data_IF_276539299036
#
_entry.id   IF_276539299036
#
_cell.length_a   1.000
_cell.length_b   1.000
_cell.length_c   1.000
_cell.angle_alpha   90.00
_cell.angle_beta   90.00
_cell.angle_gamma   90.00
#
_symmetry.space_group_name_H-M   'P 1'
#
loop_
_entity.id
_entity.type
_entity.pdbx_description
1 polymer ?
#
# COMPACT_ATOMS: atom_id res chain seq x y z
N UNK A 1 17.52 -12.07 -53.48
CA UNK A 1 16.58 -11.45 -52.31
C UNK A 1 17.24 -10.55 -51.69
N UNK A 2 16.22 -9.79 -51.26
CA UNK A 2 16.81 -8.41 -50.30
C UNK A 2 16.61 -9.23 -49.10
N UNK A 3 17.94 -8.82 -48.38
CA UNK A 3 18.14 -9.43 -46.59
C UNK A 3 16.99 -8.13 -46.01
N UNK A 4 16.16 -8.49 -45.20
CA UNK A 4 15.29 -7.43 -44.39
C UNK A 4 16.28 -7.56 -43.18
N UNK A 5 16.37 -6.15 -42.73
CA UNK A 5 17.27 -5.50 -41.85
C UNK A 5 15.84 -5.91 -41.14
N UNK A 6 16.60 -6.20 -39.48
CA UNK A 6 15.91 -6.40 -38.19
C UNK A 6 15.79 -5.15 -37.90
N UNK A 7 14.49 -4.61 -37.81
CA UNK A 7 14.37 -3.59 -37.03
C UNK A 7 14.49 -3.86 -35.43
N UNK A 8 15.41 -3.69 -34.83
CA UNK A 8 15.65 -3.98 -33.27
C UNK A 8 14.50 -3.48 -32.53
N UNK A 9 14.25 -4.77 -32.25
CA UNK A 9 12.81 -4.56 -31.65
C UNK A 9 12.77 -3.66 -30.13
N UNK A 10 12.27 -2.70 -30.24
CA UNK A 10 12.59 -1.85 -28.63
C UNK A 10 11.34 -2.90 -27.86
N UNK A 11 12.06 -3.68 -27.55
CA UNK A 11 11.87 -4.91 -26.57
C UNK A 11 12.31 -3.65 -25.05
N UNK A 12 11.31 -2.90 -24.51
CA UNK A 12 11.16 -1.95 -24.08
C UNK A 12 11.56 -2.92 -22.59
N UNK A 13 13.01 -3.18 -21.97
CA UNK A 13 13.44 -3.53 -20.39
C UNK A 13 12.00 -2.89 -19.60
N UNK A 14 11.49 -3.96 -19.60
CA UNK A 14 9.75 -3.69 -18.74
C UNK A 14 11.09 -3.14 -16.99
N UNK A 15 10.78 -1.96 -16.56
CA UNK A 15 11.40 -1.66 -15.34
C UNK A 15 11.07 -2.27 -14.57
N UNK A 16 10.09 -3.21 -15.02
CA UNK A 16 9.73 -4.23 -13.31
C UNK A 16 10.43 -5.12 -12.50
N UNK A 17 11.32 -4.32 -11.71
CA UNK A 17 12.49 -4.84 -11.30
C UNK A 17 11.89 -5.47 -9.92
N UNK A 18 12.86 -6.71 -9.40
CA UNK A 18 12.84 -6.70 -7.89
C UNK A 18 12.98 -6.07 -6.53
N UNK A 19 12.64 -5.08 -6.67
CA UNK A 19 12.84 -3.71 -6.23
C UNK A 19 11.19 -3.25 -5.73
N UNK A 20 10.16 -3.87 -5.87
CA UNK A 20 8.96 -3.76 -5.83
C UNK A 20 8.32 -3.78 -4.74
N UNK A 21 8.86 -4.81 -3.71
CA UNK A 21 8.52 -5.35 -2.72
C UNK A 21 8.99 -4.33 -1.70
N UNK A 22 9.73 -3.63 -2.10
CA UNK A 22 10.52 -2.81 -0.67
C UNK A 22 9.30 -1.85 0.05
N UNK A 23 8.88 -1.12 -1.84
CA UNK A 23 7.68 -0.26 -1.14
C UNK A 23 6.64 -0.83 0.17
N UNK A 24 6.49 -2.18 -0.12
CA UNK A 24 5.24 -2.82 0.61
C UNK A 24 5.95 -3.53 1.63
N UNK A 25 7.10 -3.79 1.65
CA UNK A 25 7.73 -3.78 3.16
C UNK A 25 7.97 -2.37 3.87
N UNK A 26 8.33 -1.29 3.17
CA UNK A 26 8.05 0.37 3.81
C UNK A 26 6.72 0.46 4.39
N UNK A 27 5.96 0.35 3.71
CA UNK A 27 4.37 0.56 4.03
C UNK A 27 4.05 -0.45 5.06
N UNK A 28 4.50 -1.65 5.27
CA UNK A 28 4.03 -2.49 6.23
C UNK A 28 4.63 -2.06 7.68
N UNK A 29 6.36 -1.48 7.40
CA UNK A 29 6.64 -0.83 8.93
C UNK A 29 6.22 0.70 9.18
N UNK A 30 5.73 1.26 8.07
CA UNK A 30 5.23 2.54 8.54
C UNK A 30 3.72 2.54 9.34
N UNK A 31 3.48 0.98 8.61
CA UNK A 31 1.76 1.02 9.48
C UNK A 31 2.08 0.42 10.98
N UNK A 32 2.41 -0.57 11.11
CA UNK A 32 2.87 -0.55 11.76
C UNK A 32 3.22 -0.09 13.23
N UNK A 33 4.27 1.52 12.96
CA UNK A 33 4.48 2.59 13.56
C UNK A 33 3.27 3.55 13.85
N UNK A 34 2.76 4.06 12.41
CA UNK A 34 1.63 4.96 12.35
C UNK A 34 -0.02 4.37 13.32
N UNK A 35 -0.06 3.18 12.89
CA UNK A 35 -1.41 2.35 13.95
C UNK A 35 -1.64 2.77 15.29
N UNK A 36 -0.39 2.07 15.78
CA UNK A 36 -0.16 2.44 17.52
C UNK A 36 -0.07 3.70 18.06
N UNK A 37 0.94 4.76 16.95
CA UNK A 37 0.76 5.95 17.18
C UNK A 37 -0.30 6.77 17.15
N UNK A 38 -0.79 6.79 16.30
CA UNK A 38 -2.21 7.47 16.00
C UNK A 38 -3.03 7.26 17.29
N UNK A 39 -3.37 5.85 17.70
CA UNK A 39 -4.01 5.02 18.57
C UNK A 39 -4.14 5.73 19.81
N UNK A 40 -2.59 5.71 20.33
CA UNK A 40 -1.83 6.80 21.39
C UNK A 40 -2.31 7.82 21.44
N UNK A 41 -2.52 8.98 19.88
CA UNK A 41 -2.94 10.14 20.05
C UNK A 41 -3.84 10.32 20.30
N UNK A 42 -5.13 9.39 19.94
CA UNK A 42 -6.69 9.66 19.66
C UNK A 42 -7.22 9.03 21.53
N UNK A 43 -6.26 8.62 22.36
CA UNK A 43 -6.51 8.57 23.96
C UNK A 43 -5.93 9.70 24.42
N UNK A 44 -5.19 10.92 23.51
CA UNK A 44 -4.25 11.83 24.55
C UNK A 44 -3.99 11.39 25.68
N UNK A 45 -3.12 10.09 25.56
CA UNK A 45 -2.28 10.16 26.96
C UNK A 45 -0.52 10.69 26.66
N UNK A 46 -0.75 10.99 25.69
CA UNK A 46 0.88 11.54 25.59
C UNK A 46 1.41 12.63 24.32
N UNK A 47 0.52 12.28 23.18
CA UNK A 47 0.13 12.93 22.09
C UNK A 47 -0.91 13.55 21.57
N UNK A 48 -1.08 14.86 21.36
CA UNK A 48 -2.45 15.29 20.71
C UNK A 48 -2.69 15.13 18.97
N UNK A 49 -3.41 15.05 18.46
CA UNK A 49 -3.94 14.68 17.06
C UNK A 49 -3.75 16.01 16.25
N UNK A 50 -3.68 17.04 17.28
CA UNK A 50 -2.94 18.26 16.65
C UNK A 50 -1.99 18.49 16.48
N UNK A 51 -0.80 17.74 16.89
CA UNK A 51 0.34 18.05 17.30
C UNK A 51 0.89 17.76 15.52
N UNK A 52 1.70 18.53 14.93
CA UNK A 52 2.57 18.72 13.74
C UNK A 52 3.52 17.21 13.65
N UNK A 53 3.82 16.34 14.51
CA UNK A 53 4.10 15.06 14.08
C UNK A 53 3.48 14.67 14.02
N UNK A 54 2.54 14.12 14.25
CA UNK A 54 0.99 13.35 14.00
C UNK A 54 0.61 13.78 12.40
N UNK A 55 0.63 15.23 12.01
CA UNK A 55 0.15 14.99 10.84
C UNK A 55 1.67 14.65 9.78
N UNK A 56 2.62 14.78 10.24
CA UNK A 56 3.83 14.70 9.23
C UNK A 56 3.31 12.75 9.01
N UNK A 57 3.44 12.11 10.41
CA UNK A 57 3.29 10.50 10.00
C UNK A 57 2.29 10.41 9.33
N UNK A 58 1.06 10.63 10.07
CA UNK A 58 -0.14 10.18 8.58
C UNK A 58 0.40 10.86 7.42
N UNK A 59 0.74 12.09 6.80
CA UNK A 59 0.76 11.98 5.72
C UNK A 59 1.97 11.37 4.78
N UNK A 60 3.26 10.86 5.67
CA UNK A 60 4.35 10.19 5.04
C UNK A 60 3.66 8.73 4.93
N UNK A 61 2.61 8.04 5.70
CA UNK A 61 1.92 6.69 5.83
C UNK A 61 0.77 7.01 5.05
N UNK A 62 0.18 7.45 4.50
CA UNK A 62 -0.50 8.20 3.28
C UNK A 62 -0.21 7.73 1.74
N UNK A 63 1.34 8.84 2.23
CA UNK A 63 2.00 8.87 0.54
C UNK A 63 2.61 7.26 0.29
N UNK A 64 2.68 6.81 1.24
CA UNK A 64 3.09 4.95 1.06
C UNK A 64 2.09 4.51 0.50
N UNK A 65 1.38 4.69 1.45
CA UNK A 65 -0.54 3.76 1.12
C UNK A 65 -0.32 4.12 -0.43
N UNK A 66 -0.55 5.43 -1.02
CA UNK A 66 -1.27 5.41 -2.29
C UNK A 66 0.62 4.54 -3.63
N UNK A 67 1.31 4.41 -3.12
CA UNK A 67 2.35 4.09 -3.96
C UNK A 67 2.32 1.93 -3.72
N UNK A 68 1.66 1.49 -2.43
CA UNK A 68 1.77 -0.04 -2.55
C UNK A 68 0.85 -0.53 -4.09
N UNK A 69 -0.27 0.33 -4.44
CA UNK A 69 -1.22 -0.35 -5.63
C UNK A 69 -0.16 -0.34 -6.91
N UNK A 70 0.61 0.51 -7.45
CA UNK A 70 1.10 0.60 -8.73
C UNK A 70 2.28 -0.14 -8.12
N UNK A 71 2.96 -0.29 -6.64
CA UNK A 71 4.05 -1.56 -6.60
C UNK A 71 3.74 -2.78 -6.40
N UNK A 72 2.71 -3.10 -5.99
CA UNK A 72 2.04 -4.28 -6.17
C UNK A 72 1.48 -4.58 -7.57
N UNK A 73 1.12 -3.86 -8.22
CA UNK A 73 1.00 -4.25 -10.21
C UNK A 73 1.97 -4.72 -10.50
N UNK A 74 3.16 -3.51 -10.80
CA UNK A 74 4.85 -3.63 -11.46
C UNK A 74 5.26 -5.21 -10.34
N UNK A 75 5.04 -5.37 -9.18
CA UNK A 75 5.68 -6.61 -8.65
C UNK A 75 4.78 -7.39 -9.19
N UNK A 76 3.50 -7.60 -9.24
CA UNK A 76 2.42 -8.97 -9.52
C UNK A 76 3.18 -9.39 -10.82
N UNK A 77 3.12 -8.25 -11.55
CA UNK A 77 3.48 -8.22 -13.64
C UNK A 77 4.87 -9.09 -13.31
N UNK A 78 6.05 -8.63 -12.85
CA UNK A 78 7.52 -8.75 -12.55
C UNK A 78 7.50 -10.83 -12.63
N UNK A 79 6.60 -11.17 -11.08
CA UNK A 79 6.18 -12.53 -10.68
C UNK A 79 5.59 -13.41 -11.72
N UNK A 80 4.52 -12.86 -12.09
CA UNK A 80 3.71 -13.49 -12.75
C UNK A 80 4.84 -14.44 -14.26
N UNK A 81 5.95 -13.67 -14.51
CA UNK A 81 6.67 -14.01 -15.43
C UNK A 81 7.57 -14.83 -14.91
N UNK A 82 7.87 -14.81 -13.69
CA UNK A 82 8.84 -15.60 -13.00
C UNK A 82 8.97 -17.18 -12.25
N UNK A 83 7.70 -16.84 -11.88
CA UNK A 83 7.54 -17.80 -10.75
C UNK A 83 5.56 -18.66 -11.67
N UNK A 84 5.07 -19.74 -10.98
CA UNK A 84 4.09 -20.56 -11.33
C UNK A 84 2.86 -19.30 -10.53
N UNK A 85 2.87 -18.83 -9.39
CA UNK A 85 2.19 -17.98 -8.95
C UNK A 85 1.80 -16.94 -9.84
N UNK A 86 0.16 -16.52 -10.20
CA UNK A 86 -0.45 -15.52 -10.87
C UNK A 86 -1.16 -14.19 -10.01
N UNK A 87 -0.21 -13.66 -9.14
CA UNK A 87 -0.72 -12.57 -8.55
C UNK A 87 -1.94 -11.97 -9.10
N UNK A 88 -3.52 -12.04 -8.57
CA UNK A 88 -4.23 -11.26 -8.93
C UNK A 88 -4.39 -10.03 -8.61
N UNK A 89 -3.62 -9.00 -8.88
CA UNK A 89 -3.53 -7.32 -8.22
C UNK A 89 -4.73 -7.17 -8.10
N UNK A 90 -5.61 -6.66 -9.16
CA UNK A 90 -6.91 -6.44 -9.15
C UNK A 90 -7.48 -6.93 -7.06
N UNK A 91 -7.74 -8.04 -7.06
CA UNK A 91 -8.17 -8.54 -5.74
C UNK A 91 -7.49 -7.32 -4.47
N UNK A 92 -6.43 -7.47 -4.73
CA UNK A 92 -6.00 -6.22 -3.31
C UNK A 92 -6.33 -4.66 -3.88
N UNK A 93 -6.50 -4.67 -4.60
CA UNK A 93 -7.38 -3.40 -5.21
C UNK A 93 -8.75 -3.47 -4.26
N UNK A 94 -9.62 -3.83 -4.99
CA UNK A 94 -10.85 -3.83 -4.22
C UNK A 94 -10.97 -4.13 -2.70
N UNK A 95 -10.05 -5.11 -2.33
CA UNK A 95 -10.46 -5.29 -0.66
C UNK A 95 -9.91 -3.76 -0.25
N UNK A 96 -8.67 -3.53 -0.54
CA UNK A 96 -8.09 -2.26 0.35
C UNK A 96 -8.78 -1.26 -0.05
N UNK A 97 -9.47 -1.07 -0.90
CA UNK A 97 -10.38 -0.02 -1.56
C UNK A 97 -11.42 0.11 -0.59
N UNK A 98 -12.27 -1.38 -0.59
CA UNK A 98 -13.75 -1.37 -0.05
C UNK A 98 -13.54 -1.08 1.57
N UNK A 99 -12.25 -1.86 2.15
CA UNK A 99 -11.78 -1.92 4.01
C UNK A 99 -11.74 -0.01 3.46
N UNK A 100 -11.02 0.72 3.18
CA UNK A 100 -11.11 2.29 3.62
C UNK A 100 -12.54 2.67 2.61
N UNK A 101 -13.11 2.14 2.26
CA UNK A 101 -15.02 3.16 2.11
C UNK A 101 -15.44 2.59 3.20
N UNK A 102 -15.65 0.96 3.91
CA UNK A 102 -16.00 0.82 4.90
C UNK A 102 -15.69 1.90 6.07
N UNK A 103 -14.46 2.35 6.46
CA UNK A 103 -14.15 3.03 7.07
C UNK A 103 -14.20 4.73 6.98
N UNK A 104 -14.85 4.72 5.91
CA UNK A 104 -15.36 5.93 5.91
C UNK A 104 -16.48 6.08 6.09
N UNK A 105 -17.97 5.27 5.77
CA UNK A 105 -18.97 5.04 6.05
C UNK A 105 -19.63 4.27 7.35
N UNK A 106 -18.43 3.80 8.00
CA UNK A 106 -18.59 3.68 9.47
C UNK A 106 -18.53 5.10 10.92
N UNK A 107 -18.03 6.09 10.38
CA UNK A 107 -17.56 7.40 10.41
C UNK A 107 -19.06 8.31 10.70
N UNK A 108 -19.57 8.54 12.14
CA UNK A 108 -20.94 8.62 11.97
C UNK A 108 -20.61 10.27 12.13
N UNK A 109 -21.10 10.98 10.76
CA UNK A 109 -20.60 12.13 9.90
C UNK A 109 -21.78 13.68 10.89
N UNK A 110 -22.16 13.48 11.65
CA UNK A 110 -22.95 14.47 12.61
C UNK A 110 -22.39 14.24 14.08
N UNK A 111 -21.55 13.23 14.41
CA UNK A 111 -21.24 12.94 16.01
C UNK A 111 -19.93 13.37 15.93
N UNK A 112 -18.84 13.07 14.96
CA UNK A 112 -17.21 13.39 15.16
C UNK A 112 -16.57 14.88 14.56
N UNK A 113 -15.62 15.46 15.29
CA UNK A 113 -15.44 16.82 14.50
C UNK A 113 -14.52 16.31 13.56
N UNK A 114 -14.42 17.43 12.38
CA UNK A 114 -13.94 17.47 11.08
C UNK A 114 -12.95 16.95 11.16
N UNK A 115 -12.13 16.98 12.29
CA UNK A 115 -10.68 16.59 12.64
C UNK A 115 -10.45 14.82 13.03
N UNK A 116 -10.98 14.59 13.27
CA UNK A 116 -11.48 13.21 13.75
C UNK A 116 -12.07 12.30 12.61
N UNK A 117 -12.44 13.03 11.65
CA UNK A 117 -13.07 12.15 10.69
C UNK A 117 -11.95 11.92 9.80
N UNK A 118 -11.17 13.00 9.50
CA UNK A 118 -10.13 13.25 8.23
C UNK A 118 -8.96 12.16 8.94
N UNK A 119 -9.22 11.98 10.54
CA UNK A 119 -7.98 11.04 10.72
C UNK A 119 -8.27 9.56 10.82
N UNK A 120 -9.37 9.35 11.03
CA UNK A 120 -10.44 8.35 10.54
C UNK A 120 -9.86 7.64 9.61
N UNK A 121 -10.34 8.27 8.38
CA UNK A 121 -10.23 8.19 6.66
C UNK A 121 -8.83 7.97 6.36
N UNK A 122 -7.89 8.91 7.01
CA UNK A 122 -6.41 8.44 6.74
C UNK A 122 -5.69 7.23 7.56
N UNK A 123 -6.54 6.76 8.60
CA UNK A 123 -6.52 5.59 9.06
C UNK A 123 -6.71 4.34 9.25
N UNK A 124 -7.98 4.65 8.28
CA UNK A 124 -8.09 3.13 7.54
C UNK A 124 -7.65 2.98 6.29
N UNK A 125 -7.41 4.04 5.78
CA UNK A 125 -6.52 3.96 4.23
C UNK A 125 -5.08 3.10 4.50
N UNK A 126 -4.51 3.63 5.85
CA UNK A 126 -2.87 3.27 6.24
C UNK A 126 -3.05 1.59 6.87
N UNK A 127 -4.38 1.58 7.33
CA UNK A 127 -4.24 -0.17 8.04
C UNK A 127 -5.02 -0.80 6.57
N UNK A 128 -5.59 -0.29 5.86
CA UNK A 128 -6.30 -1.19 4.49
C UNK A 128 -4.65 -2.17 3.73
N UNK A 129 -3.73 -0.62 3.51
CA UNK A 129 -2.55 -0.86 2.70
C UNK A 129 -1.75 -1.59 3.35
N UNK A 130 -1.61 -1.12 4.60
CA UNK A 130 -1.34 -2.71 5.89
C UNK A 130 -1.47 -3.51 5.43
N UNK A 131 -2.32 -4.33 6.08
CA UNK A 131 -3.03 -5.28 5.43
C UNK A 131 -2.84 -6.33 4.28
N UNK A 132 -3.28 -5.19 3.34
CA UNK A 132 -3.11 -5.54 2.00
C UNK A 132 -1.17 -5.78 1.52
N UNK A 133 -0.59 -4.88 2.40
CA UNK A 133 1.07 -4.96 1.81
C UNK A 133 1.29 -6.85 2.90
N UNK A 134 0.62 -7.00 4.16
CA UNK A 134 1.29 -8.11 4.59
C UNK A 134 0.81 -9.21 3.80
N UNK A 135 -0.47 -9.13 3.35
CA UNK A 135 -0.82 -10.31 2.69
C UNK A 135 0.09 -10.69 1.33
N UNK A 136 -0.12 -9.64 0.69
CA UNK A 136 0.67 -10.21 -0.57
C UNK A 136 1.99 -10.51 -0.35
N UNK A 137 2.83 -9.48 0.63
CA UNK A 137 3.81 -10.38 1.38
C UNK A 137 3.93 -11.42 1.82
N UNK A 138 3.26 -11.81 2.37
CA UNK A 138 3.51 -13.09 2.82
C UNK A 138 3.17 -14.36 2.10
N UNK A 139 2.28 -14.17 0.82
CA UNK A 139 1.80 -14.47 -0.22
C UNK A 139 2.95 -15.17 -1.11
N UNK A 140 3.86 -14.04 -1.70
CA UNK A 140 5.36 -13.99 -2.33
C UNK A 140 6.22 -14.44 -1.82
N UNK A 141 6.16 -14.48 -0.27
CA UNK A 141 7.49 -15.38 0.38
C UNK A 141 7.26 -17.01 0.22
N UNK A 142 5.73 -17.26 0.15
CA UNK A 142 5.55 -18.63 0.45
C UNK A 142 5.88 -18.95 -1.18
N UNK A 143 5.69 -18.30 -1.77
CA UNK A 143 6.53 -18.77 -3.52
C UNK A 143 7.82 -18.49 -3.98
N UNK A 144 8.46 -17.88 -3.67
CA UNK A 144 9.45 -17.20 -3.87
C UNK A 144 10.53 -17.21 -2.91
N UNK A 145 10.11 -17.15 -1.57
CA UNK A 145 11.31 -17.95 -0.63
C UNK A 145 11.76 -16.44 -0.31
N UNK A 146 11.32 -14.96 -0.96
CA UNK A 146 11.46 -13.55 -0.42
C UNK A 146 10.33 -12.84 -0.68
N UNK A 147 10.55 -12.28 0.81
CA UNK A 147 8.89 -11.81 1.11
C UNK A 147 8.94 -10.41 0.02
#
# INVERSE_FOLDING_TARGET
>A
MPERAQTPSISSRSRSGPRYWYVLAAQLASGLVAIPYVAVALLDVVVSLNHLLTGIVLAISSLLAVAVYPAIFQDAVHVNRSAAWRPRWWWYLVVGFSLTFLGYVLVPANAWSPELVSTAVVLSLVVATTLVSAVYLRNRHRVIGTP
#
